data_IF_505023548224
#
_entry.id   IF_505023548224
#
_cell.length_a   1.000
_cell.length_b   1.000
_cell.length_c   1.000
_cell.angle_alpha   90.00
_cell.angle_beta   90.00
_cell.angle_gamma   90.00
#
_symmetry.space_group_name_H-M   'P 1'
#
loop_
_entity.id
_entity.type
_entity.pdbx_description
1 polymer ?
#
# COMPACT_ATOMS: atom_id res chain seq x y z
N UNK A 1 -6.79 -10.95 5.85
CA UNK A 1 -5.47 -10.27 5.08
C UNK A 1 -5.44 -9.92 4.11
N UNK A 2 -6.60 -9.39 3.95
CA UNK A 2 -6.68 -8.75 2.01
C UNK A 2 -6.48 -7.24 2.13
N UNK A 3 -5.09 -7.22 1.67
CA UNK A 3 -4.59 -5.42 1.67
C UNK A 3 -4.96 -5.40 0.45
N UNK A 4 -5.81 -4.80 -0.21
CA UNK A 4 -6.72 -5.19 -1.42
C UNK A 4 -5.57 -4.03 -2.80
N UNK A 5 -4.37 -3.78 -1.93
CA UNK A 5 -3.42 -3.05 -2.89
C UNK A 5 -2.62 -4.20 -4.09
N UNK A 6 -2.13 -5.38 -2.91
CA UNK A 6 -1.61 -6.50 -3.57
C UNK A 6 -2.58 -7.96 -3.85
N UNK A 7 -1.96 -8.47 -4.86
CA UNK A 7 -2.02 -9.45 -5.30
C UNK A 7 -1.23 -10.77 -5.35
N UNK A 8 -1.03 -11.61 -4.40
CA UNK A 8 -0.20 -12.89 -4.54
C UNK A 8 -0.24 -14.03 -5.66
N UNK A 9 0.31 -13.89 -6.50
CA UNK A 9 0.13 -14.58 -7.77
C UNK A 9 0.67 -15.92 -7.82
N UNK A 10 1.60 -16.08 -6.70
CA UNK A 10 2.31 -17.80 -6.37
C UNK A 10 3.69 -17.59 -7.64
N UNK A 11 4.23 -19.07 -7.56
CA UNK A 11 5.67 -18.89 -8.75
C UNK A 11 5.44 -19.97 -9.71
N UNK A 12 4.20 -20.43 -9.98
CA UNK A 12 4.12 -20.90 -11.59
C UNK A 12 4.03 -20.10 -12.81
N UNK A 13 5.00 -19.86 -13.89
CA UNK A 13 5.92 -19.45 -14.91
C UNK A 13 4.06 -18.80 -15.80
N UNK A 14 3.40 -19.90 -15.94
CA UNK A 14 2.07 -19.86 -16.82
C UNK A 14 1.27 -19.10 -15.89
N UNK A 15 1.16 -18.76 -14.28
CA UNK A 15 -0.08 -17.90 -14.04
C UNK A 15 1.00 -16.70 -14.01
N UNK A 16 2.21 -16.66 -13.59
CA UNK A 16 2.61 -14.92 -13.93
C UNK A 16 2.26 -14.30 -15.15
N UNK A 17 2.42 -14.94 -16.30
CA UNK A 17 2.50 -14.31 -17.77
C UNK A 17 1.41 -14.62 -17.84
N UNK A 18 0.18 -15.11 -17.54
CA UNK A 18 -1.40 -14.55 -17.41
C UNK A 18 -1.75 -13.48 -16.90
N UNK A 19 -1.24 -13.64 -15.47
CA UNK A 19 -1.53 -12.45 -14.58
C UNK A 19 -1.28 -10.85 -15.11
N UNK A 20 0.35 -11.09 -15.65
CA UNK A 20 0.85 -9.53 -16.18
C UNK A 20 0.40 -9.25 -17.34
N UNK A 21 0.22 -10.28 -18.56
CA UNK A 21 -0.61 -9.95 -19.47
C UNK A 21 -2.16 -9.65 -19.06
N UNK A 22 -2.94 -9.92 -18.27
CA UNK A 22 -4.05 -9.50 -17.99
C UNK A 22 -4.06 -7.89 -17.71
N UNK A 23 -2.97 -8.15 -16.44
CA UNK A 23 -2.77 -6.37 -15.92
C UNK A 23 -2.50 -5.37 -17.16
N UNK A 24 -1.73 -5.25 -18.24
CA UNK A 24 -1.51 -4.97 -19.33
C UNK A 24 -2.67 -4.75 -20.54
N UNK A 25 -3.45 -5.52 -20.33
CA UNK A 25 -4.07 -5.69 -21.93
C UNK A 25 -5.93 -5.24 -21.07
N UNK A 26 -5.85 -5.43 -19.85
CA UNK A 26 -7.50 -5.28 -19.45
C UNK A 26 -7.05 -3.72 -18.39
N UNK A 27 -7.82 -2.93 -18.98
CA UNK A 27 -7.93 -1.68 -18.74
C UNK A 27 -8.73 -1.30 -17.08
N UNK A 28 -9.69 -2.08 -16.77
CA UNK A 28 -10.39 -2.40 -16.04
C UNK A 28 -9.59 -2.65 -14.44
N UNK A 29 -8.89 -3.67 -15.05
CA UNK A 29 -8.46 -4.48 -13.77
C UNK A 29 -6.87 -3.51 -13.76
N UNK A 30 -5.99 -2.97 -14.95
CA UNK A 30 -5.33 -2.27 -13.82
C UNK A 30 -5.91 -0.60 -12.97
N UNK A 31 -6.93 -0.41 -13.49
CA UNK A 31 -7.51 0.97 -13.13
C UNK A 31 -8.06 0.23 -11.60
N UNK A 32 -8.82 -0.92 -11.70
CA UNK A 32 -9.13 -1.13 -9.71
C UNK A 32 -7.76 -1.53 -9.22
N UNK A 33 -6.89 -2.03 -9.66
CA UNK A 33 -5.34 -1.75 -9.15
C UNK A 33 -4.45 -0.77 -8.35
N UNK A 34 -4.93 -0.07 -9.26
CA UNK A 34 -3.83 1.58 -9.57
C UNK A 34 -4.52 2.04 -8.51
N UNK A 35 -6.23 2.33 -7.97
CA UNK A 35 -6.56 3.34 -7.47
C UNK A 35 -7.10 2.43 -6.06
N UNK A 36 -7.19 1.74 -5.72
CA UNK A 36 -6.69 1.01 -4.42
C UNK A 36 -6.14 1.76 -3.15
N UNK A 37 -6.86 2.08 -2.38
CA UNK A 37 -6.27 2.71 -1.11
C UNK A 37 -5.28 2.28 -0.52
N UNK A 38 -4.01 2.72 -0.41
CA UNK A 38 -2.65 2.02 -0.13
C UNK A 38 -2.88 1.97 1.71
N UNK A 39 -2.90 0.95 2.38
CA UNK A 39 -3.00 0.45 3.87
C UNK A 39 -1.86 0.96 4.56
N UNK A 40 -0.82 0.92 3.93
CA UNK A 40 0.17 1.26 4.54
C UNK A 40 0.87 3.03 5.05
N UNK A 41 -0.12 3.25 4.25
CA UNK A 41 0.25 5.34 4.72
C UNK A 41 -1.27 6.38 3.84
N UNK A 42 -1.14 7.29 4.30
CA UNK A 42 -1.56 8.27 3.90
C UNK A 42 -0.63 9.59 3.50
N UNK A 43 0.70 8.92 3.26
CA UNK A 43 2.22 9.85 3.34
C UNK A 43 2.07 11.27 4.75
N UNK A 44 1.60 10.95 5.68
CA UNK A 44 1.78 11.73 7.09
C UNK A 44 2.43 11.01 7.91
N UNK A 45 2.60 10.06 8.33
CA UNK A 45 3.04 9.20 9.25
C UNK A 45 4.61 10.21 9.38
N UNK A 46 5.85 11.01 8.92
CA UNK A 46 6.72 11.45 9.82
C UNK A 46 6.37 12.55 10.62
N UNK A 47 4.97 12.95 10.06
CA UNK A 47 4.33 14.44 11.06
C UNK A 47 3.95 13.92 12.47
N UNK A 48 3.30 12.58 12.29
CA UNK A 48 2.44 12.39 13.02
C UNK A 48 3.36 11.94 14.57
N UNK A 49 4.35 11.12 13.60
CA UNK A 49 5.41 10.81 14.96
C UNK A 49 6.66 12.01 15.48
N UNK A 50 6.75 12.85 14.37
CA UNK A 50 7.21 14.11 15.33
C UNK A 50 6.38 15.31 16.24
N UNK A 51 4.96 14.48 15.77
CA UNK A 51 4.25 15.20 16.95
C UNK A 51 3.79 14.64 18.38
N UNK A 52 4.21 13.57 17.70
CA UNK A 52 3.74 12.67 19.26
C UNK A 52 5.18 12.53 20.30
N UNK A 53 6.43 12.63 19.80
CA UNK A 53 7.26 13.06 20.01
C UNK A 53 7.93 14.14 20.90
N UNK A 54 6.92 15.21 20.49
CA UNK A 54 7.20 16.36 21.14
C UNK A 54 6.09 16.72 21.94
N UNK A 55 4.86 16.35 22.36
CA UNK A 55 3.75 16.22 23.21
C UNK A 55 4.15 15.30 24.18
N UNK A 56 5.22 14.12 24.03
CA UNK A 56 5.79 13.23 25.12
C UNK A 56 6.83 14.23 25.74
N UNK A 57 7.47 15.07 25.06
CA UNK A 57 8.56 15.40 25.34
C UNK A 57 8.32 16.65 26.32
N UNK A 58 7.29 17.53 26.09
CA UNK A 58 6.70 18.45 26.99
C UNK A 58 6.05 18.04 28.08
N UNK A 59 5.36 16.76 28.03
CA UNK A 59 4.46 16.43 28.85
C UNK A 59 5.67 15.53 30.20
N UNK A 60 6.93 15.50 29.95
CA UNK A 60 7.88 14.99 30.57
C UNK A 60 8.67 15.79 31.39
N UNK A 61 8.34 17.07 31.35
CA UNK A 61 8.64 18.34 32.27
C UNK A 61 10.13 18.96 31.22
N UNK A 62 10.77 18.65 29.85
CA UNK A 62 10.84 19.48 29.51
C UNK A 62 10.71 21.10 28.39
#
# INVERSE_FOLDING_TARGET
>A
MEAGTVKIIGTSKTKKIHEVTRLLIDKDVYNEMANTQNPYGDGKAAVRISNILKEKLKSNGF
#
